data_IF_571630452227
#
_entry.id   IF_571630452227
#
_cell.length_a   1.000
_cell.length_b   1.000
_cell.length_c   1.000
_cell.angle_alpha   90.00
_cell.angle_beta   90.00
_cell.angle_gamma   90.00
#
_symmetry.space_group_name_H-M   'P 1'
#
loop_
_entity.id
_entity.type
_entity.pdbx_description
1 polymer ?
#
# COMPACT_ATOMS: atom_id res chain seq x y z
N UNK A 1 -13.03 -10.91 -7.78
CA UNK A 1 -13.00 -11.97 -6.51
C UNK A 1 -13.39 -11.86 -5.43
N UNK A 2 -14.15 -13.04 -4.74
CA UNK A 2 -14.66 -12.06 -3.69
C UNK A 2 -13.64 -13.12 -2.42
N UNK A 3 -12.81 -12.34 -1.43
CA UNK A 3 -12.36 -13.58 -0.59
C UNK A 3 -12.98 -13.36 0.82
N UNK A 4 -13.31 -14.37 1.43
CA UNK A 4 -14.27 -15.02 2.70
C UNK A 4 -13.69 -14.08 3.63
N UNK A 5 -14.34 -12.76 4.39
CA UNK A 5 -14.01 -12.34 5.63
C UNK A 5 -14.04 -12.97 6.77
N UNK A 6 -13.36 -12.71 7.88
CA UNK A 6 -13.73 -12.81 9.29
C UNK A 6 -14.54 -11.44 9.45
N UNK A 7 -15.09 -11.94 10.26
CA UNK A 7 -16.09 -10.28 10.98
C UNK A 7 -15.64 -9.53 11.39
N UNK A 8 -15.30 -8.25 10.87
CA UNK A 8 -15.61 -6.73 11.67
C UNK A 8 -17.21 -6.43 11.71
N UNK A 9 -17.63 -6.48 13.20
CA UNK A 9 -18.64 -5.63 13.30
C UNK A 9 -19.61 -4.22 12.94
N UNK A 10 -18.82 -4.02 12.49
CA UNK A 10 -18.81 -2.13 11.99
C UNK A 10 -17.98 -1.51 10.52
N UNK A 11 -17.72 -2.31 9.83
CA UNK A 11 -17.08 -2.33 8.54
C UNK A 11 -15.90 -1.48 8.84
N UNK A 12 -15.25 -1.43 10.23
CA UNK A 12 -14.04 -1.14 10.61
C UNK A 12 -12.91 -2.24 10.22
N UNK A 13 -11.78 -2.10 9.58
CA UNK A 13 -11.23 -3.53 9.02
C UNK A 13 -9.29 -2.73 9.97
N UNK A 14 -9.63 -3.59 10.46
CA UNK A 14 -7.28 -3.81 10.70
C UNK A 14 -6.64 -3.72 9.47
N UNK A 15 -5.89 -3.09 9.14
CA UNK A 15 -5.16 -3.39 8.20
C UNK A 15 -4.34 -4.66 7.87
N UNK A 16 -3.83 -4.89 8.91
CA UNK A 16 -2.78 -6.28 8.98
C UNK A 16 -3.54 -7.05 9.21
N UNK A 17 -4.80 -7.23 9.97
CA UNK A 17 -5.74 -8.43 9.62
C UNK A 17 -6.03 -8.97 8.23
N UNK A 18 -6.59 -7.69 7.37
CA UNK A 18 -6.71 -7.86 5.95
C UNK A 18 -5.54 -8.32 4.80
N UNK A 19 -4.32 -8.37 5.47
CA UNK A 19 -2.99 -8.40 4.61
C UNK A 19 -2.41 -10.05 5.05
N UNK A 20 -2.75 -10.25 6.27
CA UNK A 20 -2.39 -11.45 6.82
C UNK A 20 -3.54 -12.25 6.08
N UNK A 21 -4.72 -12.25 5.47
CA UNK A 21 -5.96 -13.16 4.72
C UNK A 21 -5.17 -12.46 3.52
N UNK A 22 -4.49 -11.61 3.15
CA UNK A 22 -4.86 -11.83 1.54
C UNK A 22 -3.78 -12.80 0.46
N UNK A 23 -4.75 -13.42 -0.61
CA UNK A 23 -4.04 -14.59 -0.94
C UNK A 23 -2.87 -14.59 -1.80
N UNK A 24 -2.06 -15.16 -1.81
CA UNK A 24 -0.95 -15.37 -2.91
C UNK A 24 -0.89 -14.40 -3.88
N UNK A 25 -1.94 -14.74 -4.79
CA UNK A 25 -2.35 -13.74 -6.12
C UNK A 25 -2.11 -12.44 -5.83
N UNK A 26 -2.71 -12.13 -4.75
CA UNK A 26 -2.80 -10.06 -4.49
C UNK A 26 -1.41 -10.06 -4.19
N UNK A 27 -0.33 -10.44 -4.19
CA UNK A 27 0.95 -10.27 -3.83
C UNK A 27 1.43 -10.21 -5.38
N UNK A 28 1.97 -8.84 -5.57
CA UNK A 28 2.97 -8.87 -6.99
C UNK A 28 4.05 -8.25 -6.62
N UNK A 29 5.03 -8.17 -7.73
CA UNK A 29 6.54 -8.60 -7.40
C UNK A 29 6.93 -6.81 -8.06
N UNK A 30 6.96 -5.53 -7.63
CA UNK A 30 7.08 -3.99 -8.47
C UNK A 30 8.21 -3.58 -7.89
N UNK A 31 8.78 -2.77 -8.75
CA UNK A 31 10.15 -1.31 -8.37
C UNK A 31 9.53 -0.68 -7.42
N UNK A 32 9.55 -0.05 -6.53
CA UNK A 32 9.35 1.45 -5.99
C UNK A 32 9.99 2.45 -6.65
N UNK A 33 11.38 2.53 -7.54
CA UNK A 33 12.17 3.29 -8.52
C UNK A 33 13.57 2.74 -7.66
N UNK A 34 14.36 3.83 -8.43
CA UNK A 34 15.69 3.68 -7.98
C UNK A 34 16.22 4.04 -6.71
N UNK A 35 17.13 2.90 -6.07
CA UNK A 35 17.79 3.48 -4.63
C UNK A 35 19.19 3.75 -4.71
N UNK A 36 20.17 4.14 -3.57
CA UNK A 36 21.42 4.02 -3.75
C UNK A 36 22.17 3.38 -4.16
N UNK A 37 21.59 1.68 -3.63
CA UNK A 37 22.50 0.38 -4.62
C UNK A 37 21.49 -0.24 -5.28
N UNK A 38 20.48 0.55 -6.01
CA UNK A 38 20.11 0.34 -7.37
C UNK A 38 18.45 -0.18 -7.02
N UNK A 39 17.54 -0.76 -8.21
CA UNK A 39 16.16 -1.01 -7.99
C UNK A 39 15.55 -1.41 -6.57
N UNK A 40 15.02 -1.02 -6.24
CA UNK A 40 14.12 -1.28 -4.94
C UNK A 40 12.71 -2.06 -5.23
N UNK A 41 13.08 -3.28 -5.21
CA UNK A 41 11.97 -4.10 -5.04
C UNK A 41 11.38 -4.87 -4.34
N UNK A 42 10.05 -5.09 -4.60
CA UNK A 42 9.36 -6.02 -3.10
C UNK A 42 7.77 -6.44 -3.51
N UNK A 43 7.73 -7.18 -2.37
CA UNK A 43 6.30 -7.90 -2.85
C UNK A 43 5.41 -6.68 -2.56
N UNK A 44 4.43 -6.27 -3.07
CA UNK A 44 2.99 -5.39 -3.08
C UNK A 44 1.57 -5.86 -3.26
N UNK A 45 1.21 -5.83 -2.24
CA UNK A 45 -0.58 -6.25 -2.43
C UNK A 45 -1.44 -4.92 -2.23
N UNK A 46 -2.33 -4.64 -3.04
CA UNK A 46 -3.30 -3.40 -2.69
C UNK A 46 -4.73 -3.79 -2.65
N UNK A 47 -5.52 -3.26 -2.12
CA UNK A 47 -6.60 -3.50 -2.26
C UNK A 47 -7.72 -1.61 -2.19
N UNK A 48 -8.58 -1.71 -2.84
CA UNK A 48 -9.64 -0.67 -2.84
C UNK A 48 -10.61 -0.32 -1.46
N UNK A 49 -10.76 0.09 -0.79
CA UNK A 49 -11.29 0.99 0.42
C UNK A 49 -12.56 0.78 0.19
N UNK A 50 -14.13 0.75 0.69
CA UNK A 50 -15.03 1.03 0.26
C UNK A 50 -15.43 2.40 0.36
N UNK A 51 -16.11 2.65 -0.47
CA UNK A 51 -16.66 4.38 -0.94
C UNK A 51 -17.30 4.54 0.19
N UNK A 52 -17.12 5.42 0.85
CA UNK A 52 -17.83 6.23 1.97
C UNK A 52 -19.03 7.41 1.28
N UNK A 53 -20.10 7.04 1.28
CA UNK A 53 -21.62 7.70 0.81
C UNK A 53 -21.30 9.43 1.33
N UNK A 54 -20.29 9.79 1.95
CA UNK A 54 -20.91 10.91 2.63
C UNK A 54 -19.94 11.82 1.85
N UNK A 55 -18.35 11.29 1.81
CA UNK A 55 -16.94 11.79 1.84
C UNK A 55 -17.14 11.60 0.03
N UNK A 56 -17.23 10.34 -0.72
CA UNK A 56 -16.91 10.12 -1.76
C UNK A 56 -18.15 10.59 -2.85
N UNK A 57 -17.71 11.63 -3.80
CA UNK A 57 -18.71 11.81 -4.81
C UNK A 57 -19.02 10.66 -5.95
N UNK A 58 -20.13 10.77 -6.46
CA UNK A 58 -20.71 10.47 -7.16
C UNK A 58 -21.15 10.64 -8.79
N UNK A 59 -20.64 10.78 -9.47
CA UNK A 59 -19.79 9.18 -10.10
C UNK A 59 -18.23 9.59 -9.55
N UNK A 60 -17.36 8.87 -8.86
CA UNK A 60 -16.12 9.15 -7.81
C UNK A 60 -15.13 9.28 -9.33
N UNK A 61 -14.27 10.25 -8.58
CA UNK A 61 -12.78 10.93 -9.36
C UNK A 61 -11.81 10.36 -8.87
N UNK A 62 -11.85 9.94 -7.48
CA UNK A 62 -11.00 8.89 -6.61
C UNK A 62 -11.61 7.56 -5.95
N UNK A 63 -10.37 6.86 -5.56
CA UNK A 63 -10.69 5.71 -4.79
C UNK A 63 -9.87 6.13 -3.63
N UNK A 64 -9.99 5.66 -2.27
CA UNK A 64 -9.56 5.22 -1.09
C UNK A 64 -8.43 3.52 -1.68
N UNK A 65 -7.36 3.87 -1.34
CA UNK A 65 -6.59 2.39 -1.16
C UNK A 65 -5.82 1.94 0.20
N UNK A 66 -5.77 0.91 0.19
CA UNK A 66 -4.30 0.29 1.56
C UNK A 66 -3.65 -0.04 0.45
N UNK A 67 -2.36 -0.71 0.93
CA UNK A 67 -1.22 -1.21 0.44
C UNK A 67 -0.49 -1.48 1.31
N UNK A 68 0.02 -3.03 1.49
CA UNK A 68 0.99 -3.47 2.15
C UNK A 68 2.24 -3.76 1.23
N UNK A 69 3.19 -3.35 1.79
CA UNK A 69 4.56 -3.96 0.75
C UNK A 69 5.50 -5.06 2.10
N UNK A 70 5.89 -6.25 1.32
CA UNK A 70 7.31 -6.94 2.38
C UNK A 70 8.20 -7.05 2.02
N UNK A 71 9.14 -7.18 2.31
CA UNK A 71 10.76 -7.36 2.11
C UNK A 71 10.47 -9.15 1.18
N UNK A 72 11.93 -9.01 0.25
CA UNK A 72 11.90 -10.15 -0.57
C UNK A 72 12.52 -11.12 0.31
N UNK A 73 13.69 -11.00 1.27
CA UNK A 73 13.93 -11.93 1.98
C UNK A 73 13.75 -12.29 3.22
N UNK A 74 12.88 -11.43 4.00
CA UNK A 74 12.29 -11.81 5.21
C UNK A 74 10.22 -10.73 4.81
N UNK A 75 9.60 -12.24 4.74
CA UNK A 75 7.68 -11.61 4.29
C UNK A 75 7.63 -11.24 5.64
N UNK A 76 7.90 -11.24 6.71
CA UNK A 76 7.62 -10.50 8.28
C UNK A 76 7.57 -9.62 7.86
N UNK A 77 8.55 -8.43 7.59
CA UNK A 77 8.93 -7.37 7.23
C UNK A 77 7.36 -6.57 6.66
N UNK A 78 6.99 -6.13 7.15
CA UNK A 78 5.47 -5.56 6.35
C UNK A 78 5.58 -3.69 6.75
N UNK A 79 5.39 -3.17 5.77
CA UNK A 79 5.34 -1.41 5.93
C UNK A 79 3.77 -1.76 5.02
N UNK A 80 2.61 -0.28 5.87
CA UNK A 80 1.44 -0.45 5.02
C UNK A 80 1.40 1.17 4.79
N UNK A 81 0.12 1.26 3.73
CA UNK A 81 0.09 2.49 3.09
C UNK A 81 -1.70 3.15 2.95
N UNK A 82 -1.80 3.83 2.57
CA UNK A 82 -2.86 4.46 2.01
C UNK A 82 -2.79 5.58 1.56
N UNK A 83 -3.52 5.98 0.27
CA UNK A 83 -3.59 6.25 -0.50
C UNK A 83 -5.02 6.79 -0.90
N UNK A 84 -4.86 8.13 -1.21
CA UNK A 84 -6.28 8.67 -2.44
C UNK A 84 -6.27 9.11 -3.70
N UNK A 85 -6.05 7.94 -4.96
CA UNK A 85 -6.38 8.03 -6.02
C UNK A 85 -6.62 8.28 -6.96
N UNK A 86 -6.30 8.73 -8.15
CA UNK A 86 -7.52 9.03 -9.44
C UNK A 86 -8.16 7.17 -9.51
N UNK A 87 -9.57 7.35 -9.86
CA UNK A 87 -10.12 5.88 -10.65
C UNK A 87 -8.94 5.46 -11.83
N UNK A 88 -8.73 4.22 -12.41
CA UNK A 88 -7.52 4.25 -13.03
C UNK A 88 -6.57 3.96 -12.53
N UNK A 89 -6.32 4.71 -11.83
CA UNK A 89 -4.90 4.54 -11.24
C UNK A 89 -3.93 3.11 -10.98
N UNK A 90 -3.33 2.45 -11.63
CA UNK A 90 -2.22 1.27 -11.43
C UNK A 90 -1.73 1.12 -10.18
N UNK A 91 -1.59 -0.16 -9.85
CA UNK A 91 -0.50 -0.90 -8.39
C UNK A 91 0.79 -0.03 -8.46
N UNK A 92 1.18 -0.55 -9.72
CA UNK A 92 2.78 -0.26 -10.21
C UNK A 92 3.04 1.88 -9.68
N UNK A 93 2.30 2.36 -10.31
CA UNK A 93 2.14 3.80 -9.82
C UNK A 93 1.96 3.78 -8.51
N UNK A 94 1.10 3.26 -7.94
CA UNK A 94 0.82 3.51 -6.58
C UNK A 94 1.84 2.66 -5.40
N UNK A 95 2.50 1.83 -6.29
CA UNK A 95 4.17 1.22 -5.68
C UNK A 95 5.26 2.67 -5.56
N UNK A 96 5.44 2.91 -6.89
CA UNK A 96 6.03 3.74 -7.04
C UNK A 96 6.04 5.30 -6.35
N UNK A 97 4.90 6.14 -6.29
CA UNK A 97 4.83 6.86 -5.62
C UNK A 97 4.69 6.71 -3.77
N UNK A 98 4.50 5.16 -3.47
CA UNK A 98 4.60 5.37 -1.71
C UNK A 98 6.35 4.84 -1.51
N UNK A 99 7.20 4.36 -2.70
CA UNK A 99 8.23 4.48 -2.24
C UNK A 99 8.96 5.61 -2.31
N UNK A 100 8.57 6.45 -3.27
CA UNK A 100 9.35 7.74 -3.06
C UNK A 100 9.41 8.69 -1.83
N UNK A 101 8.68 8.29 -1.39
CA UNK A 101 8.13 9.04 0.26
C UNK A 101 9.03 8.63 0.93
N UNK A 102 9.88 7.26 0.94
CA UNK A 102 11.05 6.67 1.52
C UNK A 102 12.48 7.99 1.76
N UNK A 103 12.44 9.01 0.33
CA UNK A 103 13.06 9.83 0.23
C UNK A 103 13.39 11.04 1.15
N UNK A 104 11.91 11.36 1.59
CA UNK A 104 11.54 12.16 2.75
C UNK A 104 11.91 11.88 4.32
N UNK A 105 11.69 10.86 4.71
CA UNK A 105 12.00 10.22 5.92
C UNK A 105 13.81 10.36 5.76
N UNK A 106 14.69 9.98 4.77
CA UNK A 106 16.00 9.55 4.66
C UNK A 106 16.64 11.59 5.40
N UNK A 107 15.70 12.60 4.50
CA UNK A 107 16.56 13.61 4.79
C UNK A 107 16.32 14.39 6.58
N UNK A 108 15.59 13.59 6.72
CA UNK A 108 15.39 13.62 8.76
C UNK A 108 16.86 13.50 9.62
N UNK A 109 16.73 12.13 9.32
CA UNK A 109 18.17 10.77 9.98
C UNK A 109 19.49 11.56 9.52
N UNK A 110 19.75 12.49 8.45
CA UNK A 110 20.56 12.84 8.48
C UNK A 110 20.98 14.29 9.35
N UNK A 111 20.23 15.10 10.03
CA UNK A 111 21.19 16.10 10.86
C UNK A 111 20.83 15.46 12.37
N UNK A 112 21.07 14.55 12.58
CA UNK A 112 21.68 14.14 14.26
C UNK A 112 23.06 13.85 14.05
N UNK A 113 23.65 14.10 13.48
CA UNK A 113 25.34 13.95 13.61
C UNK A 113 26.16 15.39 13.36
N UNK A 114 26.26 16.25 13.89
CA UNK A 114 27.11 17.19 14.56
C UNK A 114 27.31 17.44 16.00
#
# INVERSE_FOLDING_TARGET
MRCPSPRSLAGIWRIDQLIDEAPADAWQRLSCGDGAKGPRVYDWAAAKLPANIIFDPDPSTHHRWVLARRSLSDPTELAYYLAHAPVGIEIDELARIAGSRWAVEECFVRHEAA
#
